data_IF_848518652104
#
_entry.id   IF_848518652104
#
_cell.length_a   1.000
_cell.length_b   1.000
_cell.length_c   1.000
_cell.angle_alpha   90.00
_cell.angle_beta   90.00
_cell.angle_gamma   90.00
#
_symmetry.space_group_name_H-M   'P 1'
#
loop_
_entity.id
_entity.type
_entity.pdbx_description
1 polymer ?
#
# COMPACT_ATOMS: atom_id res chain seq x y z
N UNK A 1 28.07 14.98 51.24
CA UNK A 1 28.17 15.38 50.14
C UNK A 1 28.72 14.34 48.92
N UNK A 2 29.44 13.55 49.28
CA UNK A 2 29.39 12.75 47.45
C UNK A 2 28.11 12.17 47.28
N UNK A 3 27.51 11.85 48.22
CA UNK A 3 26.37 10.71 47.58
C UNK A 3 25.16 10.93 47.09
N UNK A 4 25.17 12.53 46.88
CA UNK A 4 24.02 13.22 46.72
C UNK A 4 24.32 13.84 45.02
N UNK A 5 25.64 14.25 44.74
CA UNK A 5 26.01 14.30 43.55
C UNK A 5 26.15 12.90 42.28
N UNK A 6 25.97 11.87 43.13
CA UNK A 6 26.00 10.68 42.19
C UNK A 6 24.41 10.21 41.57
N UNK A 7 23.31 10.80 42.40
CA UNK A 7 22.17 10.53 41.99
C UNK A 7 21.49 11.64 41.05
N UNK A 8 22.17 12.51 41.25
CA UNK A 8 21.86 13.74 40.14
C UNK A 8 22.44 13.50 39.36
N UNK A 9 23.47 12.83 38.70
CA UNK A 9 24.27 12.61 37.28
C UNK A 9 23.63 11.39 36.99
N UNK A 10 23.31 10.13 37.68
CA UNK A 10 22.31 8.74 37.18
C UNK A 10 21.12 9.47 36.46
N UNK A 11 20.41 10.50 37.78
CA UNK A 11 19.17 10.95 37.30
C UNK A 11 19.22 11.54 35.84
N UNK A 12 20.02 12.31 35.46
CA UNK A 12 19.99 13.06 34.19
C UNK A 12 20.74 12.75 33.05
N UNK A 13 21.28 11.29 33.14
CA UNK A 13 21.82 10.41 32.35
C UNK A 13 20.30 9.72 31.54
N UNK A 14 19.63 9.32 32.57
CA UNK A 14 18.48 8.55 32.00
C UNK A 14 17.15 9.29 31.13
N UNK A 15 17.09 11.32 31.75
CA UNK A 15 16.26 11.78 31.39
C UNK A 15 16.33 12.32 29.95
N UNK A 16 18.13 12.25 29.76
CA UNK A 16 18.54 12.18 28.15
C UNK A 16 18.75 11.09 27.23
N UNK A 17 18.30 10.22 27.90
CA UNK A 17 19.02 8.76 27.16
C UNK A 17 17.21 8.48 26.79
N UNK A 18 16.29 8.86 27.23
CA UNK A 18 14.71 9.13 27.02
C UNK A 18 14.32 9.98 26.53
N UNK A 19 15.22 11.26 26.48
CA UNK A 19 14.53 12.35 25.28
C UNK A 19 15.33 12.30 23.89
N UNK A 20 16.50 11.52 24.10
CA UNK A 20 16.92 11.25 22.88
C UNK A 20 16.49 9.81 21.90
N UNK A 21 16.00 8.74 22.74
CA UNK A 21 14.75 8.18 22.25
C UNK A 21 13.59 8.76 21.39
N UNK A 22 13.06 9.96 22.07
CA UNK A 22 11.55 10.24 21.77
C UNK A 22 12.04 10.94 20.75
N UNK A 23 13.23 11.49 20.40
CA UNK A 23 13.36 12.29 19.04
C UNK A 23 13.51 11.43 17.86
N UNK A 24 13.48 10.64 18.10
CA UNK A 24 13.90 9.68 16.32
C UNK A 24 12.37 8.44 16.35
N UNK A 25 11.93 8.85 17.18
CA UNK A 25 10.33 7.94 16.49
C UNK A 25 9.50 8.79 16.13
N UNK A 26 9.41 8.60 14.35
CA UNK A 26 8.28 8.61 13.77
C UNK A 26 6.85 8.79 14.59
N UNK A 27 6.29 9.71 13.55
CA UNK A 27 5.12 10.53 14.49
C UNK A 27 4.05 10.04 14.19
N UNK A 28 4.10 8.30 12.79
CA UNK A 28 3.15 7.63 12.62
C UNK A 28 3.72 6.65 13.28
N UNK A 29 2.62 6.18 14.91
CA UNK A 29 3.09 5.27 15.62
C UNK A 29 2.14 4.05 14.92
N UNK A 30 2.38 2.76 14.45
CA UNK A 30 1.86 1.52 14.45
C UNK A 30 1.62 0.77 15.74
N UNK A 31 0.16 0.07 15.99
CA UNK A 31 -0.07 -0.83 16.95
C UNK A 31 0.62 -2.05 17.60
N UNK A 32 1.06 -2.48 16.17
CA UNK A 32 1.63 -3.55 16.00
C UNK A 32 3.04 -4.13 14.80
N UNK A 33 3.84 -4.37 14.90
CA UNK A 33 4.58 -4.84 13.65
C UNK A 33 4.71 -6.32 13.77
N UNK A 34 4.73 -6.83 12.41
CA UNK A 34 4.62 -8.30 12.22
C UNK A 34 5.61 -8.01 10.88
N UNK A 35 7.04 -9.30 11.13
CA UNK A 35 7.57 -9.95 10.18
C UNK A 35 6.55 -10.93 9.03
N UNK A 36 6.38 -11.09 7.88
CA UNK A 36 5.83 -11.85 7.58
C UNK A 36 6.92 -12.97 7.24
N UNK A 37 7.63 -13.12 6.08
CA UNK A 37 8.99 -13.52 5.88
C UNK A 37 10.29 -12.65 5.57
N UNK A 38 11.42 -13.05 5.42
CA UNK A 38 12.40 -12.90 4.37
C UNK A 38 12.75 -13.17 3.30
N UNK A 39 13.70 -13.08 2.55
CA UNK A 39 14.68 -13.34 1.15
C UNK A 39 14.38 -15.20 1.30
N UNK A 40 14.86 -15.39 2.76
CA UNK A 40 15.75 -16.88 2.89
C UNK A 40 13.99 -18.07 3.09
N UNK A 41 12.97 -17.27 3.50
CA UNK A 41 11.79 -18.22 3.68
C UNK A 41 10.72 -18.11 3.14
N UNK A 42 11.00 -16.76 2.55
CA UNK A 42 9.84 -16.52 0.74
C UNK A 42 9.96 -17.65 -0.07
N UNK A 43 8.49 -17.64 -0.71
CA UNK A 43 9.14 -18.52 -1.61
C UNK A 43 9.55 -18.15 -3.23
N UNK A 44 10.29 -17.28 -3.31
CA UNK A 44 11.03 -16.36 -4.09
C UNK A 44 11.62 -15.33 -3.68
N UNK A 45 13.26 -15.24 -3.91
CA UNK A 45 13.72 -14.16 -2.89
C UNK A 45 14.00 -12.81 -4.67
N UNK A 46 14.32 -11.35 -4.16
CA UNK A 46 14.39 -10.96 -4.95
C UNK A 46 15.82 -10.44 -5.31
N UNK A 47 16.60 -11.31 -4.36
CA UNK A 47 17.82 -11.02 -4.85
C UNK A 47 19.02 -10.34 -4.11
N UNK A 48 18.00 -9.19 -3.37
CA UNK A 48 18.61 -7.72 -2.63
C UNK A 48 19.68 -8.98 -1.14
N UNK A 49 20.30 -8.26 -1.28
CA UNK A 49 20.79 -8.41 0.55
C UNK A 49 20.98 -7.38 1.39
N UNK A 50 21.35 -7.76 2.93
CA UNK A 50 21.48 -6.20 3.76
C UNK A 50 19.88 -5.95 3.92
N UNK A 51 20.18 -4.98 5.22
CA UNK A 51 19.03 -4.77 5.54
C UNK A 51 18.24 -3.63 4.59
N UNK A 52 17.28 -2.55 4.83
CA UNK A 52 16.33 -2.04 3.92
C UNK A 52 16.77 -0.84 5.03
N UNK A 53 17.00 0.22 4.03
CA UNK A 53 17.19 1.51 4.65
C UNK A 53 16.45 2.75 3.91
N UNK A 54 17.01 3.84 4.98
CA UNK A 54 15.62 5.26 4.41
C UNK A 54 16.80 5.94 3.37
N UNK A 55 16.09 5.86 1.92
CA UNK A 55 17.72 6.54 1.16
C UNK A 55 17.20 8.07 1.58
N UNK A 56 15.62 8.83 1.88
CA UNK A 56 15.39 9.70 2.15
C UNK A 56 14.13 9.64 3.20
N UNK A 57 13.99 10.83 4.07
CA UNK A 57 12.96 10.42 5.19
C UNK A 57 11.33 9.81 4.74
N UNK A 58 11.56 8.39 5.43
CA UNK A 58 10.16 7.54 4.60
C UNK A 58 10.26 7.07 3.26
N UNK A 59 11.09 7.34 2.92
CA UNK A 59 11.55 6.27 0.95
C UNK A 59 12.66 5.87 1.41
N UNK A 60 11.86 4.13 1.67
CA UNK A 60 12.30 2.89 2.33
C UNK A 60 13.19 1.98 0.78
N UNK A 61 14.07 1.59 1.13
CA UNK A 61 14.86 0.98 -0.15
C UNK A 61 15.53 -0.24 0.59
N UNK A 62 16.28 -0.59 -0.85
CA UNK A 62 16.68 -2.58 -0.18
C UNK A 62 15.57 -3.57 0.71
N UNK A 63 14.51 -3.41 0.29
CA UNK A 63 13.63 -4.10 0.99
C UNK A 63 13.86 -5.79 0.93
N UNK A 64 14.39 -6.59 1.99
CA UNK A 64 14.67 -8.28 1.92
C UNK A 64 13.68 -9.14 2.76
N UNK A 65 12.91 -8.73 3.46
CA UNK A 65 11.85 -8.63 4.18
C UNK A 65 10.40 -8.14 4.17
N UNK A 66 9.02 -8.79 4.35
CA UNK A 66 7.87 -8.19 3.91
C UNK A 66 7.86 -8.47 5.27
N UNK A 67 6.98 -6.88 5.36
CA UNK A 67 6.52 -6.79 7.07
C UNK A 67 5.22 -5.95 7.20
N UNK A 68 4.31 -6.47 7.75
CA UNK A 68 3.14 -5.34 8.12
C UNK A 68 3.30 -4.73 9.11
N UNK A 69 2.75 -3.17 8.80
CA UNK A 69 2.98 -2.11 10.05
C UNK A 69 0.98 -1.81 10.23
N UNK A 70 0.67 -2.85 11.40
CA UNK A 70 -0.45 -2.36 11.95
C UNK A 70 -1.09 -1.43 12.66
N UNK A 71 -2.66 -0.78 12.03
CA UNK A 71 -3.04 -0.34 12.31
C UNK A 71 -4.38 -0.31 13.21
N UNK A 72 -4.74 -0.49 14.59
CA UNK A 72 -6.52 -1.13 14.47
C UNK A 72 -7.38 0.02 14.84
N UNK A 73 -8.26 -0.26 13.98
CA UNK A 73 -9.51 0.22 13.83
C UNK A 73 -10.02 1.26 15.44
N UNK A 74 -10.44 2.57 15.57
CA UNK A 74 -10.91 3.16 16.40
C UNK A 74 -12.33 1.87 17.42
N UNK A 75 -11.81 1.43 18.13
CA UNK A 75 -12.86 0.72 18.57
C UNK A 75 -14.49 1.06 18.64
N UNK A 76 -14.90 2.32 19.11
CA UNK A 76 -15.61 3.40 18.95
C UNK A 76 -16.59 3.05 17.92
N UNK A 77 -15.76 3.05 16.53
CA UNK A 77 -16.42 3.20 15.27
C UNK A 77 -15.97 1.81 13.78
N UNK A 78 -15.47 0.87 15.14
CA UNK A 78 -15.06 -0.58 14.17
C UNK A 78 -16.19 -0.89 13.24
N UNK A 79 -15.33 -1.00 11.65
CA UNK A 79 -16.84 -1.68 10.85
C UNK A 79 -16.40 -2.89 10.61
N UNK A 80 -15.39 -3.61 11.23
CA UNK A 80 -15.16 -4.83 10.70
C UNK A 80 -13.95 -5.02 9.19
N UNK A 81 -14.35 -3.84 8.94
CA UNK A 81 -13.51 -3.37 7.48
C UNK A 81 -12.00 -3.50 7.96
N UNK A 82 -11.00 -4.27 6.75
CA UNK A 82 -9.32 -4.45 7.43
C UNK A 82 -8.23 -3.50 5.65
N UNK A 83 -7.77 -3.14 5.53
CA UNK A 83 -7.04 -2.86 4.26
C UNK A 83 -5.49 -2.92 4.37
N UNK A 84 -5.25 -3.80 3.29
CA UNK A 84 -3.75 -4.09 2.99
C UNK A 84 -3.29 -2.89 2.22
N UNK A 85 -2.31 -2.21 2.92
CA UNK A 85 -1.89 -0.76 2.09
C UNK A 85 0.10 -1.28 1.37
N UNK A 86 -0.40 -1.17 -0.21
CA UNK A 86 0.57 -1.33 -0.97
C UNK A 86 1.05 0.14 -1.13
N UNK A 87 2.25 1.00 -0.64
CA UNK A 87 2.72 1.82 -0.74
C UNK A 87 3.16 1.97 -2.35
N UNK A 88 3.30 3.45 -3.02
CA UNK A 88 4.00 3.40 -4.14
C UNK A 88 5.55 3.80 -4.71
N UNK A 89 5.97 4.09 -5.21
CA UNK A 89 7.93 4.33 -5.57
C UNK A 89 8.05 4.08 -6.67
N UNK A 90 7.15 3.68 -7.47
CA UNK A 90 7.83 3.39 -8.49
C UNK A 90 8.26 1.74 -8.64
N UNK A 91 8.45 0.77 -7.90
CA UNK A 91 9.25 -0.50 -7.41
C UNK A 91 10.51 -0.64 -7.22
N UNK A 92 10.69 0.66 -6.99
CA UNK A 92 12.40 1.15 -6.56
C UNK A 92 12.59 1.64 -5.09
N UNK A 93 11.81 1.95 -4.33
CA UNK A 93 11.47 2.16 -3.04
C UNK A 93 9.92 2.22 -2.58
N UNK A 94 9.62 2.47 -1.33
CA UNK A 94 8.42 2.98 -0.84
C UNK A 94 8.37 4.04 -0.47
N UNK A 95 7.21 4.41 -0.48
CA UNK A 95 6.90 5.85 0.24
C UNK A 95 5.71 5.70 0.80
N UNK A 96 6.76 5.59 2.31
CA UNK A 96 5.52 5.06 3.82
C UNK A 96 4.85 6.33 4.15
N UNK A 97 5.57 7.34 3.85
CA UNK A 97 4.48 8.73 4.93
C UNK A 97 3.18 8.82 4.12
N UNK A 98 3.26 9.44 3.06
CA UNK A 98 1.72 9.92 2.75
C UNK A 98 0.81 8.53 1.71
N UNK A 99 1.60 7.69 1.65
CA UNK A 99 1.12 6.75 0.94
C UNK A 99 0.83 5.56 2.08
N UNK A 100 1.14 5.57 3.18
CA UNK A 100 1.12 4.14 3.89
C UNK A 100 0.67 4.61 5.12
N UNK A 101 1.73 5.45 5.98
CA UNK A 101 1.14 5.64 7.49
C UNK A 101 0.24 6.89 7.70
N UNK A 102 0.64 7.61 7.22
CA UNK A 102 -0.65 8.76 6.95
C UNK A 102 -2.32 8.36 6.57
N UNK A 103 -2.22 7.42 6.06
CA UNK A 103 -3.27 6.71 5.38
C UNK A 103 -3.90 5.96 6.11
N UNK A 104 -3.07 4.93 7.06
CA UNK A 104 -3.34 3.72 7.75
C UNK A 104 -4.00 4.37 8.89
N UNK A 105 -3.55 5.58 9.72
CA UNK A 105 -3.95 6.68 10.58
C UNK A 105 -5.56 6.97 10.49
N UNK A 106 -5.73 7.49 9.57
CA UNK A 106 -6.48 8.17 8.80
C UNK A 106 -8.15 7.21 8.83
N UNK A 107 -7.53 5.75 8.04
CA UNK A 107 -8.50 4.95 8.10
C UNK A 107 -8.80 4.30 9.31
N UNK A 108 -7.89 4.07 10.69
CA UNK A 108 -8.23 3.82 11.74
C UNK A 108 -8.91 4.28 12.64
N UNK A 109 -8.82 6.01 12.70
CA UNK A 109 -9.66 6.98 12.67
C UNK A 109 -11.07 6.94 12.65
N UNK A 110 -11.38 6.53 11.61
CA UNK A 110 -12.53 6.14 11.01
C UNK A 110 -13.05 4.79 10.65
N UNK A 111 -12.18 3.85 11.87
CA UNK A 111 -12.84 2.66 12.14
C UNK A 111 -12.77 1.38 11.21
N UNK A 112 -11.66 1.65 10.28
CA UNK A 112 -11.14 0.10 9.54
C UNK A 112 -9.92 0.42 10.17
N UNK A 113 -9.67 -1.19 10.21
CA UNK A 113 -7.96 -1.26 10.37
C UNK A 113 -7.53 -1.57 9.10
N UNK A 114 -6.30 -0.87 9.42
CA UNK A 114 -5.05 -0.87 8.50
C UNK A 114 -3.77 -1.43 8.07
N UNK A 115 -3.37 -2.18 7.37
CA UNK A 115 -1.83 -2.57 7.18
C UNK A 115 -0.91 -2.75 5.85
N UNK A 116 -0.02 -1.25 6.33
CA UNK A 116 0.83 -1.10 5.80
C UNK A 116 1.62 -2.03 5.29
N UNK A 117 1.75 -2.50 4.35
CA UNK A 117 2.67 -3.66 3.74
C UNK A 117 4.06 -2.47 3.17
N UNK A 118 5.26 -2.88 4.19
CA UNK A 118 6.30 -3.30 3.64
C UNK A 118 7.07 -4.43 2.72
N UNK A 119 6.70 -4.15 1.27
CA UNK A 119 6.86 -5.49 0.10
C UNK A 119 8.03 -5.42 -0.26
N UNK A 120 9.01 -6.84 -0.47
CA UNK A 120 10.39 -6.67 -0.58
C UNK A 120 10.20 -6.20 -2.49
N UNK A 121 11.00 -5.37 -2.50
CA UNK A 121 11.18 -4.26 -4.05
C UNK A 121 11.18 -5.49 -4.84
N UNK A 122 10.88 -5.64 -5.97
CA UNK A 122 11.22 -6.81 -7.07
C UNK A 122 12.54 -6.98 -7.60
N UNK A 123 12.95 -5.85 -7.92
CA UNK A 123 14.81 -6.19 -8.17
C UNK A 123 14.33 -7.37 -9.33
N UNK A 124 13.71 -6.99 -10.62
CA UNK A 124 13.62 -8.02 -11.35
C UNK A 124 12.83 -8.70 -11.56
N UNK A 125 12.34 -9.27 -9.73
CA UNK A 125 11.85 -10.57 -9.90
C UNK A 125 9.94 -10.27 -9.40
N UNK A 126 9.64 -10.57 -10.32
CA UNK A 126 7.91 -9.81 -10.62
C UNK A 126 7.07 -10.86 -9.56
N UNK A 127 7.16 -12.00 -9.19
CA UNK A 127 6.39 -12.64 -8.41
C UNK A 127 6.40 -12.21 -7.22
N UNK A 128 7.76 -11.41 -6.74
CA UNK A 128 8.05 -11.39 -4.95
C UNK A 128 7.21 -10.36 -4.78
N UNK A 129 7.08 -8.86 -4.90
CA UNK A 129 5.77 -8.12 -4.47
C UNK A 129 4.92 -8.64 -4.44
N UNK A 130 3.85 -9.54 -5.19
CA UNK A 130 2.85 -9.74 -5.22
C UNK A 130 2.98 -11.25 -4.14
N UNK A 131 3.68 -12.22 -3.99
CA UNK A 131 3.76 -12.87 -2.92
C UNK A 131 3.56 -12.39 -1.55
N UNK A 132 4.46 -11.21 -1.45
CA UNK A 132 3.74 -10.46 -0.26
C UNK A 132 2.82 -9.74 0.02
N UNK A 133 1.78 -9.13 -1.08
CA UNK A 133 1.26 -8.76 -0.57
C UNK A 133 -0.44 -9.47 -0.74
N UNK A 134 0.00 -11.16 -0.80
CA UNK A 134 -1.03 -12.24 -1.27
C UNK A 134 -1.31 -12.93 0.19
N UNK A 135 0.07 -12.95 0.81
CA UNK A 135 0.28 -13.40 1.84
C UNK A 135 -0.23 -12.60 3.21
N UNK A 136 0.05 -11.16 2.85
CA UNK A 136 -0.74 -10.28 3.75
C UNK A 136 -1.63 -10.26 4.11
N UNK A 137 -2.61 -10.10 2.79
CA UNK A 137 -4.14 -10.90 2.93
C UNK A 137 -4.71 -11.69 3.71
N UNK A 138 -3.74 -13.06 3.44
CA UNK A 138 -3.92 -14.67 4.00
C UNK A 138 -3.67 -13.78 5.84
N UNK A 139 -2.67 -13.87 5.66
CA UNK A 139 -2.17 -13.26 7.51
C UNK A 139 -3.50 -12.22 8.14
N UNK A 140 -4.18 -11.36 7.46
CA UNK A 140 -5.07 -10.83 7.63
C UNK A 140 -6.40 -11.21 7.77
N UNK A 141 -6.83 -12.53 7.31
CA UNK A 141 -8.06 -13.67 7.24
C UNK A 141 -8.02 -14.21 8.30
N UNK A 142 -6.85 -14.71 8.30
CA UNK A 142 -6.27 -15.73 9.43
C UNK A 142 -5.97 -15.39 10.96
N UNK A 143 -5.95 -13.91 11.13
CA UNK A 143 -5.62 -13.15 12.41
C UNK A 143 -7.23 -12.37 12.61
N UNK A 144 -8.36 -12.72 11.83
CA UNK A 144 -8.69 -11.14 11.71
C UNK A 144 -10.04 -11.71 12.71
N UNK A 145 -10.07 -12.53 13.80
CA UNK A 145 -10.57 -12.45 15.21
C UNK A 145 -9.87 -11.74 16.30
N UNK A 146 -8.56 -11.76 16.29
CA UNK A 146 -7.63 -11.52 17.09
C UNK A 146 -7.61 -9.89 17.21
N UNK A 147 -8.06 -9.34 15.60
CA UNK A 147 -7.89 -7.85 15.39
C UNK A 147 -9.43 -7.38 14.99
N UNK A 148 -10.15 -7.95 15.88
CA UNK A 148 -11.65 -7.73 15.28
C UNK A 148 -11.91 -7.58 14.19
N UNK A 149 -11.72 -8.20 12.92
CA UNK A 149 -11.93 -7.58 11.38
C UNK A 149 -13.04 -8.88 11.30
N UNK A 150 -13.51 -9.08 10.19
CA UNK A 150 -14.36 -9.88 9.48
C UNK A 150 -13.62 -9.83 8.44
N UNK A 151 -13.49 -11.08 8.15
CA UNK A 151 -12.39 -11.94 7.45
C UNK A 151 -12.93 -12.13 5.71
N UNK A 152 -14.35 -11.27 5.46
CA UNK A 152 -14.98 -11.51 4.10
C UNK A 152 -15.12 -10.07 4.11
N UNK A 153 -14.12 -8.95 4.57
CA UNK A 153 -14.72 -7.62 4.52
C UNK A 153 -13.04 -7.14 4.48
N UNK A 154 -11.99 -7.59 4.11
CA UNK A 154 -10.38 -7.52 3.58
C UNK A 154 -9.95 -7.10 2.34
N UNK A 155 -9.91 -5.95 2.38
CA UNK A 155 -9.26 -4.88 1.24
C UNK A 155 -8.13 -4.96 0.52
N UNK A 156 -7.87 -4.23 -0.23
CA UNK A 156 -6.19 -3.74 -0.71
C UNK A 156 -6.21 -2.63 -1.09
N UNK A 157 -5.09 -1.60 -0.72
CA UNK A 157 -5.60 -0.20 -1.58
C UNK A 157 -3.62 -0.27 -1.69
N UNK A 158 -3.41 0.58 -3.17
CA UNK A 158 -2.33 0.96 -3.49
C UNK A 158 -1.91 2.23 -4.20
N UNK A 159 -0.83 2.60 -3.88
CA UNK A 159 -0.84 4.20 -4.80
C UNK A 159 0.28 3.86 -5.84
N UNK A 160 -0.04 4.84 -6.86
CA UNK A 160 1.10 4.00 -8.18
C UNK A 160 1.33 2.96 -8.12
N UNK A 161 2.63 2.64 -8.44
CA UNK A 161 3.64 1.10 -8.38
C UNK A 161 2.89 0.07 -7.59
N UNK A 162 2.66 0.96 -6.41
CA UNK A 162 1.82 -0.68 -5.01
C UNK A 162 0.51 -0.29 -5.68
N UNK A 163 -0.14 0.71 -6.47
CA UNK A 163 -1.57 0.28 -7.34
C UNK A 163 -1.39 -0.35 -8.26
N UNK A 164 -0.56 -0.48 -8.66
CA UNK A 164 -0.41 -1.66 -10.16
C UNK A 164 0.03 -3.20 -9.12
N UNK A 165 0.73 -3.35 -8.05
CA UNK A 165 0.82 -4.63 -6.97
C UNK A 165 -0.94 -4.65 -6.53
N UNK A 166 -1.64 -4.18 -5.84
CA UNK A 166 -2.98 -3.92 -5.80
C UNK A 166 -4.10 -4.45 -6.54
N UNK A 167 -4.23 -3.71 -7.85
CA UNK A 167 -4.35 -4.58 -9.20
C UNK A 167 -3.99 -5.82 -9.19
N UNK A 168 -2.76 -5.80 -8.90
CA UNK A 168 -2.23 -7.39 -9.71
C UNK A 168 -2.37 -8.38 -8.42
N UNK A 169 -3.28 -8.18 -7.21
CA UNK A 169 -3.62 -8.96 -6.39
C UNK A 169 -4.71 -9.35 -6.73
N UNK A 170 -5.58 -8.32 -6.91
CA UNK A 170 -7.04 -8.46 -7.08
C UNK A 170 -7.22 -9.39 -8.68
N UNK A 171 -6.43 -9.65 -9.64
CA UNK A 171 -6.98 -10.26 -10.74
C UNK A 171 -5.88 -11.54 -11.09
N UNK A 172 -5.00 -12.01 -10.22
CA UNK A 172 -3.56 -12.73 -10.71
C UNK A 172 -4.26 -14.20 -9.69
N UNK A 173 -3.82 -13.88 -8.61
CA UNK A 173 -3.92 -14.90 -7.81
C UNK A 173 -5.47 -15.90 -7.94
N UNK A 174 -5.92 -17.11 -7.38
CA UNK A 174 -6.90 -17.53 -7.18
C UNK A 174 -7.78 -16.94 -6.69
N UNK A 175 -8.99 -17.31 -7.17
CA UNK A 175 -9.89 -16.16 -6.17
C UNK A 175 -10.28 -15.91 -4.48
N UNK A 176 -10.26 -16.80 -4.18
CA UNK A 176 -10.08 -17.46 -2.68
C UNK A 176 -9.24 -16.57 -2.00
N UNK A 177 -7.77 -16.01 -2.66
CA UNK A 177 -6.96 -15.26 -2.18
C UNK A 177 -6.84 -14.06 -2.58
N UNK A 178 -7.76 -13.15 -3.66
CA UNK A 178 -8.52 -12.57 -3.75
C UNK A 178 -8.65 -11.48 -2.96
N UNK A 179 -8.35 -10.03 -2.22
CA UNK A 179 -9.13 -9.16 -1.63
C UNK A 179 -10.63 -9.12 -2.11
N UNK A 180 -11.53 -8.39 -1.09
CA UNK A 180 -13.04 -9.00 -1.15
C UNK A 180 -13.49 -7.22 -1.82
N UNK A 181 -12.16 -6.02 -1.98
CA UNK A 181 -12.07 -4.66 -2.36
C UNK A 181 -11.26 -4.40 -2.69
N UNK A 182 -10.79 -3.73 -4.04
CA UNK A 182 -9.65 -2.90 -4.19
C UNK A 182 -9.75 -0.89 -4.22
N UNK A 183 -8.86 -0.69 -3.58
CA UNK A 183 -8.69 0.87 -3.53
C UNK A 183 -7.22 1.63 -4.81
N UNK A 184 -7.94 1.95 -5.56
CA UNK A 184 -6.01 2.68 -6.35
C UNK A 184 -6.34 4.05 -6.43
N UNK A 185 -5.25 4.57 -6.04
CA UNK A 185 -4.92 5.58 -6.50
C UNK A 185 -3.70 5.84 -6.99
N UNK A 186 -4.03 6.55 -8.46
CA UNK A 186 -3.17 6.72 -9.66
C UNK A 186 -2.64 5.77 -9.95
N UNK A 187 -2.48 4.27 -10.07
CA UNK A 187 -1.90 3.51 -10.09
C UNK A 187 -1.42 3.11 -11.81
N UNK A 188 -0.37 2.53 -11.63
CA UNK A 188 0.15 2.15 -12.76
C UNK A 188 -0.23 0.87 -13.18
N UNK A 189 -1.35 0.52 -14.08
CA UNK A 189 -2.43 -0.42 -14.12
C UNK A 189 -2.03 -1.00 -15.87
N UNK A 190 -1.54 -0.20 -16.75
CA UNK A 190 -1.36 -0.55 -17.44
C UNK A 190 0.06 -0.55 -18.37
N UNK A 191 0.65 -1.98 -18.86
CA UNK A 191 1.68 -2.14 -19.77
C UNK A 191 2.03 -1.81 -21.15
N UNK A 192 1.11 -0.83 -21.45
CA UNK A 192 1.70 -0.39 -23.27
C UNK A 192 2.73 1.18 -22.52
N UNK A 193 3.27 1.26 -23.48
CA UNK A 193 4.68 2.05 -23.69
C UNK A 193 3.97 3.93 -23.76
N UNK A 194 2.85 3.84 -24.15
CA UNK A 194 2.39 5.24 -24.48
C UNK A 194 1.38 5.65 -23.20
N UNK A 195 1.48 4.73 -22.17
CA UNK A 195 0.40 5.24 -21.39
C UNK A 195 1.07 5.11 -19.80
N UNK A 196 2.01 3.85 -19.56
CA UNK A 196 1.97 3.30 -18.72
C UNK A 196 3.33 4.00 -17.87
N UNK A 197 4.11 4.52 -16.68
CA UNK A 197 5.08 4.60 -16.37
C UNK A 197 5.88 3.33 -16.39
N UNK A 198 7.03 3.52 -17.68
CA UNK A 198 7.62 2.66 -17.91
C UNK A 198 8.98 2.56 -16.86
N UNK A 199 9.24 2.83 -15.97
CA UNK A 199 9.83 2.67 -15.02
C UNK A 199 9.60 1.71 -13.72
N UNK A 200 8.34 1.90 -13.64
CA UNK A 200 7.51 0.49 -12.90
C UNK A 200 8.25 -0.63 -13.29
N UNK A 201 7.68 -0.52 -14.93
CA UNK A 201 7.68 -2.01 -15.18
C UNK A 201 9.05 -2.40 -15.53
N UNK A 202 9.99 -1.72 -15.52
CA UNK A 202 11.86 -1.71 -15.90
C UNK A 202 12.49 -2.81 -14.27
N UNK A 203 11.53 -1.92 -13.34
CA UNK A 203 12.02 -2.21 -11.90
C UNK A 203 11.33 -4.14 -11.50
N UNK A 204 10.27 -4.00 -12.39
CA UNK A 204 9.33 -5.01 -12.05
C UNK A 204 9.74 -6.38 -12.67
N UNK A 205 10.33 -6.02 -13.89
CA UNK A 205 10.64 -7.02 -14.95
C UNK A 205 12.14 -7.10 -15.60
N UNK A 206 12.64 -5.92 -15.43
CA UNK A 206 14.16 -6.02 -15.63
C UNK A 206 14.02 -4.94 -17.00
N UNK A 207 15.39 -4.49 -17.11
CA UNK A 207 15.98 -3.88 -18.22
C UNK A 207 15.50 -4.79 -19.33
N UNK A 208 15.06 -3.92 -20.08
CA UNK A 208 14.79 -4.39 -21.66
C UNK A 208 13.82 -5.27 -21.79
N UNK A 209 12.58 -5.45 -20.53
CA UNK A 209 11.34 -6.38 -20.82
C UNK A 209 10.61 -5.83 -22.42
N UNK A 210 10.14 -7.43 -22.67
CA UNK A 210 9.35 -6.80 -23.79
C UNK A 210 8.20 -6.80 -23.78
N UNK A 211 7.17 -6.20 -24.79
CA UNK A 211 6.30 -5.41 -24.32
C UNK A 211 5.02 -7.16 -23.99
N UNK A 212 5.37 -8.49 -24.25
CA UNK A 212 4.53 -9.37 -24.27
C UNK A 212 4.57 -9.62 -22.90
N UNK A 213 5.88 -9.54 -21.89
CA UNK A 213 5.57 -9.56 -20.30
C UNK A 213 5.40 -8.71 -20.19
N UNK A 214 4.96 -7.30 -20.22
CA UNK A 214 4.52 -6.21 -19.70
C UNK A 214 3.18 -6.61 -19.85
N UNK A 215 2.81 -6.77 -20.96
CA UNK A 215 1.23 -7.26 -21.16
C UNK A 215 0.45 -8.46 -20.08
N UNK A 216 1.38 -9.28 -20.15
CA UNK A 216 0.92 -10.45 -18.79
C UNK A 216 0.80 -9.90 -17.52
N UNK A 217 1.42 -8.38 -17.21
CA UNK A 217 0.93 -7.66 -15.95
C UNK A 217 0.29 -5.89 -16.48
N UNK A 218 -0.10 -6.47 -17.20
CA UNK A 218 -1.34 -5.39 -17.68
C UNK A 218 -2.50 -5.56 -17.09
N UNK A 219 -3.13 -5.33 -16.17
CA UNK A 219 -4.89 -5.53 -15.36
C UNK A 219 -6.04 -5.36 -15.90
N UNK A 220 -5.87 -4.38 -17.64
CA UNK A 220 -7.12 -4.23 -18.04
C UNK A 220 -7.23 -6.02 -19.41
N UNK A 221 -6.24 -6.35 -19.44
CA UNK A 221 -5.91 -7.91 -19.70
C UNK A 221 -6.38 -9.12 -18.93
N UNK A 222 -6.12 -8.72 -17.68
CA UNK A 222 -6.88 -9.59 -16.65
C UNK A 222 -7.77 -9.83 -15.77
N UNK A 223 -8.59 -8.21 -15.97
CA UNK A 223 -9.63 -7.87 -15.77
C UNK A 223 -10.96 -9.30 -15.66
N UNK A 224 -11.24 -9.85 -14.59
CA UNK A 224 -12.90 -11.02 -14.91
C UNK A 224 -13.95 -10.63 -14.51
N UNK A 225 -15.07 -11.49 -14.12
CA UNK A 225 -16.32 -10.97 -13.46
C UNK A 225 -15.64 -11.35 -12.13
N UNK A 226 -14.82 -11.99 -11.71
CA UNK A 226 -13.96 -12.47 -10.33
C UNK A 226 -13.24 -11.33 -9.79
N UNK A 227 -12.80 -10.33 -10.48
CA UNK A 227 -12.27 -8.97 -9.68
C UNK A 227 -12.99 -8.44 -8.93
N UNK A 228 -12.44 -8.30 -7.84
CA UNK A 228 -13.21 -7.50 -6.90
C UNK A 228 -13.87 -5.96 -7.11
N UNK A 229 -14.91 -5.54 -6.38
CA UNK A 229 -15.20 -4.18 -6.44
C UNK A 229 -14.45 -3.27 -6.26
N UNK A 230 -13.88 -2.19 -7.35
CA UNK A 230 -12.99 -1.37 -7.50
C UNK A 230 -13.46 0.21 -7.26
N UNK A 231 -12.58 1.21 -6.64
CA UNK A 231 -12.67 2.67 -7.03
C UNK A 231 -11.50 2.99 -7.17
N UNK A 232 -11.10 3.76 -8.30
CA UNK A 232 -10.36 4.62 -8.71
C UNK A 232 -10.02 6.03 -8.52
N UNK A 233 -8.30 6.73 -7.86
CA UNK A 233 -8.73 8.16 -7.84
C UNK A 233 -7.76 8.72 -8.13
N UNK A 234 -7.37 9.03 -9.09
CA UNK A 234 -6.82 10.07 -9.59
C UNK A 234 -6.87 11.99 -9.70
N UNK A 235 -5.78 12.13 -10.92
CA UNK A 235 -5.50 13.62 -10.88
C UNK A 235 -5.61 13.79 -12.93
N UNK A 236 -6.16 14.32 -13.05
CA UNK A 236 -6.27 14.59 -14.82
C UNK A 236 -4.35 15.12 -14.82
N UNK A 237 -4.12 16.32 -13.96
CA UNK A 237 -2.73 16.34 -14.75
C UNK A 237 -1.14 15.79 -14.17
N UNK A 238 -1.65 14.79 -14.12
CA UNK A 238 -0.38 13.20 -13.43
C UNK A 238 0.39 13.43 -15.06
N UNK A 239 1.31 13.76 -15.22
CA UNK A 239 2.50 13.59 -16.03
C UNK A 239 3.23 12.21 -15.68
N UNK A 240 3.27 11.65 -14.63
CA UNK A 240 3.88 10.67 -14.44
C UNK A 240 3.39 9.16 -14.78
N UNK A 241 1.84 9.70 -14.25
CA UNK A 241 0.81 8.57 -14.83
C UNK A 241 -0.68 8.64 -15.56
N UNK A 242 -0.61 9.09 -16.70
CA UNK A 242 -1.81 9.46 -17.24
C UNK A 242 -2.66 8.71 -16.94
N UNK A 243 -3.57 9.51 -16.61
CA UNK A 243 -4.82 9.62 -16.07
C UNK A 243 -6.17 7.78 -17.06
N UNK A 244 -5.60 8.12 -18.46
CA UNK A 244 -6.31 7.40 -19.58
C UNK A 244 -5.50 5.71 -19.40
N UNK A 245 -4.78 5.95 -18.52
CA UNK A 245 -4.18 4.40 -18.57
C UNK A 245 -5.07 3.13 -17.54
N UNK A 246 -5.59 4.38 -16.45
CA UNK A 246 -6.35 4.04 -14.93
C UNK A 246 -7.99 3.85 -15.59
N UNK A 247 -8.47 5.34 -16.95
CA UNK A 247 -9.79 4.97 -17.75
C UNK A 247 -9.80 3.67 -18.65
N UNK A 248 -9.11 3.37 -19.50
CA UNK A 248 -9.08 1.95 -19.89
C UNK A 248 -9.39 0.85 -18.93
N UNK A 249 -8.37 0.49 -17.73
CA UNK A 249 -8.64 -0.93 -16.65
C UNK A 249 -10.40 -0.48 -16.18
N UNK A 250 -10.72 0.74 -15.86
CA UNK A 250 -11.55 1.07 -15.97
C UNK A 250 -12.75 0.63 -16.62
N UNK A 251 -12.92 0.80 -17.87
CA UNK A 251 -13.72 0.16 -18.70
C UNK A 251 -13.35 -1.39 -19.18
N UNK A 252 -12.44 -2.10 -18.96
CA UNK A 252 -12.27 -3.40 -18.20
C UNK A 252 -13.04 -3.76 -17.93
N UNK A 253 -13.06 -3.64 -16.28
CA UNK A 253 -13.88 -3.79 -15.07
C UNK A 253 -15.47 -3.67 -15.60
N UNK A 254 -16.17 -2.59 -16.18
CA UNK A 254 -16.99 -2.67 -16.56
C UNK A 254 -17.79 -3.29 -17.36
N UNK A 255 -16.98 -3.53 -18.53
CA UNK A 255 -17.00 -4.65 -19.26
C UNK A 255 -17.20 -6.28 -19.01
N UNK A 256 -16.64 -6.53 -17.35
CA UNK A 256 -16.88 -7.73 -17.34
C UNK A 256 -17.81 -7.82 -15.91
N UNK A 257 -18.78 -6.62 -15.61
CA UNK A 257 -19.75 -6.38 -14.89
C UNK A 257 -19.38 -6.00 -13.45
N UNK A 258 -18.18 -5.73 -13.32
CA UNK A 258 -17.31 -5.91 -12.06
C UNK A 258 -18.09 -4.40 -11.59
N UNK A 259 -18.36 -4.30 -10.27
CA UNK A 259 -18.56 -2.87 -9.69
C UNK A 259 -17.55 -2.17 -9.31
N UNK A 260 -17.35 -0.87 -10.06
CA UNK A 260 -16.30 0.15 -10.31
C UNK A 260 -17.06 1.38 -10.21
N UNK A 261 -15.83 2.25 -9.37
CA UNK A 261 -15.97 3.72 -9.33
C UNK A 261 -15.11 4.06 -9.77
N UNK A 262 -14.81 5.28 -10.34
CA UNK A 262 -13.69 6.21 -10.98
C UNK A 262 -13.83 7.51 -10.87
N UNK A 263 -13.00 8.74 -10.04
CA UNK A 263 -12.92 9.56 -10.03
C UNK A 263 -11.76 10.59 -10.11
N UNK A 264 -11.80 11.58 -11.05
CA UNK A 264 -10.69 12.25 -11.30
C UNK A 264 -10.64 13.66 -11.26
N UNK A 265 -9.80 14.12 -10.38
CA UNK A 265 -9.77 15.40 -9.83
C UNK A 265 -8.97 16.21 -10.88
N UNK A 266 -8.85 17.83 -11.19
CA UNK A 266 -9.00 18.13 -12.13
C UNK A 266 -7.75 18.58 -12.20
N UNK A 267 -6.88 18.47 -10.41
CA UNK A 267 -5.66 18.83 -10.35
C UNK A 267 -5.24 18.11 -9.25
N UNK A 268 -3.59 18.45 -9.19
CA UNK A 268 -3.03 17.36 -8.01
C UNK A 268 -1.52 16.02 -8.21
N UNK A 269 -1.63 16.23 -9.88
CA UNK A 269 -0.07 16.17 -10.24
C UNK A 269 -0.65 14.44 -9.56
N UNK A 270 1.07 13.69 -9.51
CA UNK A 270 1.26 12.47 -9.02
C UNK A 270 1.52 12.45 -7.22
N UNK A 271 1.33 11.46 -6.56
CA UNK A 271 1.63 11.35 -5.16
C UNK A 271 1.20 11.94 -4.32
N UNK A 272 0.05 13.09 -4.45
CA UNK A 272 -0.76 13.25 -3.10
C UNK A 272 -1.38 12.06 -2.20
N UNK A 273 -1.42 11.47 -1.91
CA UNK A 273 -1.92 10.43 -1.04
C UNK A 273 -2.74 10.56 0.10
N UNK A 274 -2.36 10.85 1.25
CA UNK A 274 -3.10 11.28 2.53
C UNK A 274 -2.48 12.71 3.13
N UNK A 275 -1.93 13.76 1.97
CA UNK A 275 -1.47 14.88 2.19
C UNK A 275 -2.53 15.90 2.57
N UNK A 276 -1.98 17.20 3.30
CA UNK A 276 -3.26 17.87 3.65
C UNK A 276 -2.78 19.12 2.55
N UNK A 277 -2.49 19.20 1.78
CA UNK A 277 -2.06 19.91 1.18
C UNK A 277 -2.77 20.04 -0.32
N UNK A 278 -3.38 18.57 -0.60
CA UNK A 278 -4.11 17.98 -1.41
C UNK A 278 -5.16 18.78 -1.87
N UNK A 279 -5.79 19.79 -2.57
CA UNK A 279 -6.39 20.76 -3.03
C UNK A 279 -8.22 19.54 -2.54
N UNK A 280 -8.29 18.61 -3.26
CA UNK A 280 -9.26 17.43 -3.09
C UNK A 280 -9.27 17.09 -2.03
N UNK A 281 -8.48 16.91 -0.54
CA UNK A 281 -8.51 15.64 0.23
C UNK A 281 -9.64 15.33 0.97
N UNK A 282 -10.85 16.30 1.52
CA UNK A 282 -11.80 16.55 1.70
C UNK A 282 -13.04 15.84 1.40
N UNK A 283 -13.05 15.74 0.20
CA UNK A 283 -13.36 15.20 -1.33
C UNK A 283 -13.39 13.91 -1.69
N UNK A 284 -12.13 13.48 -1.84
CA UNK A 284 -11.71 11.75 -1.92
C UNK A 284 -12.03 10.78 -0.69
N UNK A 285 -11.99 11.73 0.44
CA UNK A 285 -11.61 11.07 1.72
C UNK A 285 -13.23 10.83 2.12
N UNK A 286 -14.35 11.96 1.69
CA UNK A 286 -15.65 11.69 1.63
C UNK A 286 -16.37 10.79 0.54
N UNK A 287 -15.75 10.59 -0.48
CA UNK A 287 -16.32 9.91 -1.37
C UNK A 287 -15.99 8.26 -1.50
N UNK A 288 -14.46 7.98 -0.46
CA UNK A 288 -14.02 6.51 -0.44
C UNK A 288 -14.43 6.18 0.72
N UNK A 289 -15.02 7.10 1.98
CA UNK A 289 -15.73 6.35 3.33
C UNK A 289 -17.31 5.87 2.87
N UNK A 290 -17.95 6.81 1.84
CA UNK A 290 -19.16 6.63 0.83
C UNK A 290 -19.26 4.99 0.56
N UNK A 291 -18.14 5.11 -0.65
CA UNK A 291 -17.93 4.05 -1.46
C UNK A 291 -17.96 2.56 -0.17
N UNK A 292 -17.06 2.93 0.67
CA UNK A 292 -16.66 1.37 1.35
C UNK A 292 -18.18 1.32 2.16
N UNK A 293 -18.64 2.19 2.54
CA UNK A 293 -19.73 2.07 2.96
C UNK A 293 -21.21 1.30 2.49
N UNK A 294 -20.87 1.28 1.00
CA UNK A 294 -21.49 0.86 0.30
C UNK A 294 -21.16 -0.59 -0.25
N UNK A 295 -20.51 -1.27 -0.18
CA UNK A 295 -19.85 -2.33 -0.11
C UNK A 295 -20.67 -3.20 0.93
N UNK A 296 -20.91 -2.99 1.78
CA UNK A 296 -21.94 -3.53 3.06
C UNK A 296 -23.23 -4.11 2.65
N UNK A 297 -23.86 -2.93 1.43
CA UNK A 297 -25.25 -2.82 0.86
C UNK A 297 -25.38 -4.49 -0.25
#
# INVERSE_FOLDING_TARGET
>A
MRKFILAMAILSTTILSAQAQEKTRSPYYEDEKLVIWNNDKAPHSNGLTGEAYEAKPYRLVNTTEAVLYIYHADKSKATGQAVVICPGGGYAKLSMDQEGYMMAQWLAKNGISAFVLEYRLPNAHKEVPLEDAVEAIRIVRKKAKKWNIDPTKVGVMGFSAGGHLAASVSNIPPVEDRPNFSILFYPVVIGNQYTTHVGSFRNLLGKGFAQAEANEFSMEKLASKDTPPTILLLSDDDATVPAAGAAIYYAALRYHGVRAAMYIFPEGKHGWGNYDHFSYQKEWQHLLLRWMKELDK
#
